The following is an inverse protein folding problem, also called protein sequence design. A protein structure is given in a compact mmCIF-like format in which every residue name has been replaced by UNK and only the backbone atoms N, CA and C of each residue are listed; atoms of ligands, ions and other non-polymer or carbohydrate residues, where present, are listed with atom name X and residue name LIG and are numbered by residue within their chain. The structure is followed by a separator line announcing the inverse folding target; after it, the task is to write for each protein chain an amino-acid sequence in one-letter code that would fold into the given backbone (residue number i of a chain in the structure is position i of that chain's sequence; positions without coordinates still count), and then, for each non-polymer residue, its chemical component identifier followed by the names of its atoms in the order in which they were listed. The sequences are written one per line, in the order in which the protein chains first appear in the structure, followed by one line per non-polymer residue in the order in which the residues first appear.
data_IF_491652256496
#
_entry.id   IF_491652256496
#
_cell.length_a   1.000
_cell.length_b   1.000
_cell.length_c   1.000
_cell.angle_alpha   90.00
_cell.angle_beta   90.00
_cell.angle_gamma   90.00
#
_symmetry.space_group_name_H-M   'P 1'
#
loop_
_entity.id
_entity.type
_entity.pdbx_description
1 polymer ?
#
# COMPACT_ATOMS: atom_id res chain seq x y z
N UNK A 1 -4.91 -30.86 11.09
CA UNK A 1 -4.34 -30.76 10.33
C UNK A 1 -4.28 -29.43 9.91
N UNK A 2 -4.06 -28.74 10.23
CA UNK A 2 -4.01 -27.18 9.62
C UNK A 2 -2.92 -26.87 8.83
N UNK A 3 -2.78 -26.43 7.34
CA UNK A 3 -1.90 -26.29 6.39
C UNK A 3 -1.98 -24.66 7.00
N UNK A 4 -0.74 -24.55 8.24
CA UNK A 4 0.14 -23.79 8.23
C UNK A 4 0.64 -23.13 6.78
N UNK A 5 0.08 -22.16 5.65
CA UNK A 5 1.01 -21.21 4.62
C UNK A 5 1.67 -20.32 5.51
N UNK A 6 2.91 -20.72 6.06
CA UNK A 6 3.84 -19.96 6.07
C UNK A 6 4.25 -18.71 4.96
N UNK A 7 3.70 -18.05 5.18
CA UNK A 7 4.26 -16.46 4.63
C UNK A 7 5.74 -17.03 4.38
N UNK A 8 6.29 -17.27 3.41
CA UNK A 8 8.13 -17.29 3.28
C UNK A 8 8.64 -15.57 3.14
N UNK A 9 8.13 -14.80 4.46
CA UNK A 9 9.20 -14.47 4.39
C UNK A 9 10.31 -14.62 4.71
N UNK A 10 11.07 -14.51 2.95
CA UNK A 10 12.04 -14.42 2.55
C UNK A 10 13.31 -14.08 3.85
N UNK A 11 14.46 -15.01 4.61
CA UNK A 11 15.28 -14.07 5.60
C UNK A 11 16.17 -13.68 5.00
N UNK A 12 16.39 -12.27 5.74
CA UNK A 12 16.60 -11.21 4.92
C UNK A 12 18.63 -11.24 4.73
N UNK A 13 19.33 -12.36 4.75
CA UNK A 13 20.16 -12.99 4.48
C UNK A 13 20.48 -13.45 3.55
N UNK A 14 19.06 -13.84 3.03
CA UNK A 14 19.23 -15.39 1.62
C UNK A 14 19.75 -14.19 0.55
N UNK A 15 19.42 -13.27 -0.39
CA UNK A 15 20.42 -12.50 -1.28
C UNK A 15 21.70 -12.20 -0.78
N UNK A 16 22.38 -12.36 0.68
CA UNK A 16 23.57 -12.18 1.06
C UNK A 16 24.15 -12.87 0.67
N UNK A 17 23.31 -14.42 0.94
CA UNK A 17 24.16 -15.78 1.31
C UNK A 17 24.57 -16.18 -0.80
N UNK A 18 23.54 -16.05 -0.98
CA UNK A 18 23.08 -16.24 -2.61
C UNK A 18 24.48 -15.36 -3.44
N UNK A 19 24.52 -14.14 -3.18
CA UNK A 19 25.56 -13.25 -3.91
C UNK A 19 26.86 -13.91 -3.69
N UNK A 20 27.24 -14.06 -2.02
CA UNK A 20 28.43 -14.46 -1.59
C UNK A 20 29.02 -15.87 -2.10
N UNK A 21 27.81 -17.08 -2.08
CA UNK A 21 28.01 -18.45 -2.71
C UNK A 21 28.29 -17.80 -4.38
N UNK A 22 27.59 -17.04 -5.00
CA UNK A 22 28.17 -17.00 -6.57
C UNK A 22 29.77 -16.69 -6.47
N UNK A 23 29.90 -15.36 -5.73
CA UNK A 23 31.15 -14.90 -5.72
C UNK A 23 32.25 -16.17 -5.48
N UNK A 24 32.08 -16.75 -4.40
CA UNK A 24 33.29 -17.39 -3.72
C UNK A 24 33.28 -18.70 -5.10
N UNK A 25 32.39 -19.57 -5.44
CA UNK A 25 32.18 -20.16 -6.54
C UNK A 25 32.73 -19.38 -8.09
N UNK A 26 32.76 -18.75 -8.12
CA UNK A 26 33.06 -18.21 -9.69
C UNK A 26 34.73 -17.30 -9.33
N UNK A 27 35.00 -17.21 -7.79
CA UNK A 27 36.25 -17.20 -7.58
C UNK A 27 37.16 -17.85 -7.61
N UNK A 28 36.77 -19.56 -6.84
CA UNK A 28 37.42 -20.65 -6.93
C UNK A 28 37.64 -21.32 -8.76
N UNK A 29 36.09 -21.00 -9.11
CA UNK A 29 36.35 -21.44 -10.98
C UNK A 29 37.73 -20.64 -11.64
N UNK A 30 37.69 -19.17 -11.38
CA UNK A 30 38.78 -18.49 -11.77
C UNK A 30 40.21 -18.55 -11.27
N UNK A 31 40.41 -18.72 -9.99
CA UNK A 31 41.87 -19.68 -10.13
C UNK A 31 42.27 -20.87 -10.35
N UNK A 32 40.90 -21.75 -10.61
CA UNK A 32 41.43 -22.76 -11.23
C UNK A 32 41.94 -22.91 -12.77
N UNK A 33 41.49 -21.67 -13.34
CA UNK A 33 42.08 -21.47 -15.02
C UNK A 33 43.04 -20.23 -14.54
N UNK A 34 43.45 -19.85 -14.00
CA UNK A 34 44.02 -18.50 -14.32
C UNK A 34 46.30 -18.90 -13.79
N UNK A 35 45.17 -20.33 -12.78
CA UNK A 35 46.69 -20.80 -12.06
C UNK A 35 47.01 -19.53 -10.91
N UNK A 36 47.67 -20.21 -10.20
CA UNK A 36 48.24 -19.68 -8.49
C UNK A 36 49.60 -18.70 -8.44
N UNK A 37 49.93 -18.47 -9.99
CA UNK A 37 51.61 -17.92 -9.42
C UNK A 37 51.62 -16.61 -9.18
N UNK A 38 50.56 -15.97 -9.51
CA UNK A 38 50.50 -14.27 -8.60
C UNK A 38 50.00 -14.28 -7.26
N UNK A 39 49.90 -15.22 -6.47
CA UNK A 39 49.51 -15.07 -5.13
C UNK A 39 50.31 -15.04 -4.44
N UNK A 40 50.49 -14.47 -3.10
CA UNK A 40 51.63 -14.16 -2.19
C UNK A 40 51.59 -15.28 -1.10
N UNK A 41 50.53 -16.58 -1.19
CA UNK A 41 50.83 -17.64 -0.26
C UNK A 41 50.48 -19.06 -0.77
N UNK A 42 50.93 -19.92 -0.45
CA UNK A 42 50.93 -21.28 -1.04
C UNK A 42 49.16 -21.94 -0.93
N UNK A 43 48.80 -22.58 -1.68
CA UNK A 43 47.94 -23.11 -1.43
C UNK A 43 47.72 -24.39 -0.99
N UNK A 44 46.58 -25.23 -0.30
CA UNK A 44 46.90 -26.59 0.07
C UNK A 44 47.05 -27.45 -0.67
N UNK A 45 47.33 -28.69 -0.58
CA UNK A 45 48.33 -29.69 -1.05
C UNK A 45 47.05 -30.46 -2.17
N UNK A 46 45.96 -30.82 -1.62
CA UNK A 46 44.71 -30.89 -2.13
C UNK A 46 44.01 -30.26 -3.35
N UNK A 47 44.96 -29.34 -3.78
CA UNK A 47 44.72 -27.84 -4.80
C UNK A 47 45.49 -28.87 -6.16
N UNK A 48 46.70 -28.84 -5.94
CA UNK A 48 47.45 -29.82 -7.10
C UNK A 48 46.76 -31.33 -7.10
N UNK A 49 47.14 -31.82 -6.25
CA UNK A 49 46.51 -33.40 -6.16
C UNK A 49 45.30 -33.67 -6.68
N UNK A 50 44.41 -33.18 -6.43
CA UNK A 50 43.08 -33.35 -6.88
C UNK A 50 42.16 -32.20 -7.45
N UNK A 51 42.87 -31.28 -8.46
CA UNK A 51 41.91 -30.35 -9.13
C UNK A 51 40.56 -30.18 -10.17
N UNK A 52 40.28 -31.98 -10.11
CA UNK A 52 38.48 -32.31 -10.24
C UNK A 52 37.61 -31.58 -9.36
N UNK A 53 38.40 -32.07 -7.89
CA UNK A 53 37.40 -31.48 -6.62
C UNK A 53 37.34 -29.93 -6.61
N UNK A 54 38.21 -29.34 -6.67
CA UNK A 54 37.75 -27.68 -6.90
C UNK A 54 36.89 -27.49 -8.03
N UNK A 55 36.81 -28.32 -9.01
CA UNK A 55 35.79 -27.41 -10.07
C UNK A 55 34.24 -28.05 -9.65
N UNK A 56 34.50 -29.02 -9.47
CA UNK A 56 33.31 -29.86 -8.83
C UNK A 56 32.10 -28.93 -8.22
N UNK A 57 33.07 -28.17 -6.90
CA UNK A 57 33.04 -27.19 -5.67
C UNK A 57 32.47 -25.99 -6.10
N UNK A 58 33.45 -25.89 -7.19
CA UNK A 58 33.28 -24.34 -7.86
C UNK A 58 31.71 -24.04 -8.61
N UNK A 59 31.78 -25.06 -9.49
CA UNK A 59 30.13 -25.39 -10.47
C UNK A 59 28.92 -25.48 -9.51
N UNK A 60 29.02 -26.48 -8.26
CA UNK A 60 27.74 -26.69 -7.71
C UNK A 60 27.52 -25.03 -6.15
N UNK A 61 28.47 -24.29 -5.94
CA UNK A 61 28.56 -23.00 -5.75
C UNK A 61 28.26 -22.28 -6.45
N UNK A 62 28.38 -22.01 -7.64
CA UNK A 62 27.66 -21.11 -8.62
C UNK A 62 26.42 -21.84 -8.80
N UNK A 63 25.93 -22.85 -9.34
CA UNK A 63 24.98 -23.26 -9.48
C UNK A 63 23.59 -23.11 -8.27
N UNK A 64 24.41 -23.32 -6.93
CA UNK A 64 23.82 -22.98 -6.13
C UNK A 64 23.42 -21.22 -5.82
N UNK A 65 24.20 -21.06 -6.03
CA UNK A 65 23.88 -19.43 -5.83
C UNK A 65 23.05 -18.48 -6.70
N UNK A 66 23.20 -18.84 -7.94
CA UNK A 66 22.75 -18.53 -9.54
C UNK A 66 20.95 -18.77 -8.69
N UNK A 67 20.70 -20.29 -8.58
CA UNK A 67 19.46 -20.58 -8.32
C UNK A 67 18.97 -19.91 -6.99
N UNK A 68 19.51 -19.60 -6.16
CA UNK A 68 19.31 -19.12 -4.80
C UNK A 68 18.57 -17.64 -5.82
N UNK A 69 19.96 -16.84 -6.02
CA UNK A 69 19.23 -15.27 -6.79
C UNK A 69 18.52 -15.35 -7.79
N UNK A 70 18.29 -16.51 -8.52
CA UNK A 70 16.82 -16.84 -9.12
C UNK A 70 15.63 -16.80 -8.48
N UNK A 71 15.51 -17.62 -7.49
CA UNK A 71 14.41 -17.55 -6.92
C UNK A 71 14.66 -16.45 -5.58
N UNK A 72 15.46 -15.73 -5.66
CA UNK A 72 15.01 -14.05 -4.88
C UNK A 72 14.26 -13.16 -5.52
N UNK A 73 14.90 -12.93 -6.83
CA UNK A 73 14.72 -12.24 -8.33
C UNK A 73 13.11 -12.50 -8.39
N UNK A 74 12.80 -13.97 -8.70
CA UNK A 74 11.52 -13.81 -8.80
C UNK A 74 10.54 -13.55 -7.89
N UNK A 75 10.81 -13.39 -6.73
CA UNK A 75 9.86 -13.20 -5.46
C UNK A 75 9.85 -11.29 -4.95
N UNK A 76 11.24 -11.25 -5.62
CA UNK A 76 10.86 -9.43 -5.42
C UNK A 76 10.52 -9.01 -6.68
N UNK A 77 10.46 -9.25 -7.68
CA UNK A 77 9.51 -8.78 -9.23
C UNK A 77 8.30 -9.21 -8.61
N UNK A 78 8.03 -10.44 -8.20
CA UNK A 78 6.17 -10.12 -7.72
C UNK A 78 5.62 -8.65 -6.74
N UNK A 79 6.43 -8.93 -5.32
CA UNK A 79 6.45 -8.41 -4.97
C UNK A 79 6.36 -6.84 -5.25
N UNK A 80 7.24 -6.28 -6.30
CA UNK A 80 7.10 -5.21 -6.80
C UNK A 80 6.45 -5.21 -8.24
N UNK A 81 5.54 -5.70 -8.25
CA UNK A 81 4.96 -5.99 -9.49
C UNK A 81 3.41 -5.56 -8.32
N UNK A 82 3.44 -6.51 -7.19
CA UNK A 82 1.91 -6.27 -5.95
C UNK A 82 2.00 -4.53 -5.81
N UNK A 83 3.17 -4.21 -5.32
CA UNK A 83 2.98 -2.96 -4.94
C UNK A 83 3.00 -2.11 -5.85
N UNK A 84 3.35 -2.24 -7.62
CA UNK A 84 3.06 -1.33 -8.32
C UNK A 84 1.89 -1.17 -8.98
N UNK A 85 0.71 -2.19 -8.81
CA UNK A 85 -0.17 -1.97 -8.96
C UNK A 85 -1.66 -1.58 -7.65
N UNK A 86 -0.94 -1.26 -6.61
CA UNK A 86 -1.52 -0.62 -5.51
C UNK A 86 -0.98 1.07 -5.88
N UNK A 87 -2.29 1.62 -6.04
CA UNK A 87 -1.47 3.20 -6.27
C UNK A 87 -1.03 3.64 -5.10
N UNK A 88 0.37 4.33 -4.70
CA UNK A 88 0.51 5.30 -3.69
C UNK A 88 -0.98 6.18 -2.85
N UNK A 89 -0.75 5.67 -1.27
CA UNK A 89 -1.77 6.53 -0.59
C UNK A 89 -1.98 7.58 -0.46
N UNK A 90 -0.95 8.45 -0.95
CA UNK A 90 -0.24 9.91 -0.78
C UNK A 90 -1.05 10.69 -2.19
N UNK A 91 -1.18 9.63 -3.08
CA UNK A 91 -1.74 10.25 -4.53
C UNK A 91 -3.50 9.84 -4.83
N UNK A 92 -4.09 9.36 -3.71
CA UNK A 92 -5.17 9.20 -4.11
C UNK A 92 -6.46 10.12 -3.46
N UNK A 93 -7.17 10.71 -4.05
CA UNK A 93 -8.15 11.16 -3.52
C UNK A 93 -9.22 11.61 -4.81
N UNK A 94 -10.75 10.83 -4.23
CA UNK A 94 -11.77 11.50 -5.13
C UNK A 94 -11.61 12.61 -5.43
N UNK A 95 -12.49 13.29 -6.49
CA UNK A 95 -12.88 14.33 -6.90
C UNK A 95 -13.61 15.36 -6.43
N UNK A 96 -14.38 14.42 -5.61
CA UNK A 96 -15.70 15.13 -4.45
C UNK A 96 -14.73 15.24 -3.08
N UNK A 97 -14.69 15.61 -2.59
CA UNK A 97 -14.22 15.64 -1.02
C UNK A 97 -15.43 15.40 -0.46
N UNK A 98 -15.73 14.45 0.55
CA UNK A 98 -16.75 14.53 1.59
C UNK A 98 -16.99 13.10 2.42
N UNK A 99 -18.04 13.23 3.40
CA UNK A 99 -18.04 11.71 4.09
C UNK A 99 -19.41 11.42 3.20
N UNK A 100 -19.06 10.04 2.89
CA UNK A 100 -19.70 9.06 1.79
C UNK A 100 -20.89 7.95 2.21
N UNK A 101 -20.74 7.68 3.39
CA UNK A 101 -21.41 6.64 4.15
C UNK A 101 -22.24 6.95 5.61
N UNK A 102 -23.09 6.50 6.45
CA UNK A 102 -23.56 6.73 7.79
C UNK A 102 -23.29 5.88 8.47
N UNK A 103 -22.96 4.90 8.65
CA UNK A 103 -22.21 3.96 9.53
C UNK A 103 -21.21 2.95 9.16
N UNK A 104 -20.62 3.01 10.22
CA UNK A 104 -18.77 2.36 10.01
C UNK A 104 -18.97 1.29 11.05
N UNK A 105 -19.11 0.38 11.31
CA UNK A 105 -18.89 -0.88 12.80
C UNK A 105 -17.96 -1.74 12.31
N UNK A 106 -17.27 -1.93 12.55
CA UNK A 106 -16.17 -2.59 13.28
C UNK A 106 -16.10 -3.68 14.28
N UNK A 107 -16.68 -5.11 13.76
CA UNK A 107 -16.47 -6.28 14.92
C UNK A 107 -15.08 -6.69 15.00
N UNK A 108 -14.50 -6.57 16.58
CA UNK A 108 -13.46 -7.00 17.07
C UNK A 108 -13.59 -7.61 17.76
N UNK A 109 -11.94 -8.60 18.17
CA UNK A 109 -11.85 -8.89 19.47
C UNK A 109 -10.51 -8.34 20.07
N UNK A 110 -10.25 -8.92 21.50
CA UNK A 110 -9.65 -8.26 22.17
C UNK A 110 -8.15 -9.51 21.70
N UNK A 111 -7.23 -8.62 21.80
CA UNK A 111 -5.54 -9.28 21.72
C UNK A 111 -5.26 -9.65 19.66
N UNK A 112 -5.86 -8.63 19.17
CA UNK A 112 -6.18 -9.02 18.15
C UNK A 112 -5.52 -7.93 16.73
N UNK A 113 -3.84 -8.39 16.33
CA UNK A 113 -3.38 -7.84 15.44
C UNK A 113 -3.75 -7.27 14.31
N UNK A 114 -4.92 -7.92 13.63
CA UNK A 114 -5.58 -7.38 12.25
C UNK A 114 -6.41 -6.62 12.46
N UNK A 115 -7.10 -6.84 13.66
CA UNK A 115 -8.14 -5.91 14.03
C UNK A 115 -7.85 -3.94 14.30
N UNK A 116 -6.37 -3.99 15.15
CA UNK A 116 -5.10 -3.15 15.28
C UNK A 116 -5.10 -2.55 13.31
N UNK A 117 -4.66 -3.23 12.76
CA UNK A 117 -4.11 -3.17 11.34
C UNK A 117 -5.14 -2.68 10.32
N UNK A 118 -6.53 -3.10 10.62
CA UNK A 118 -8.33 -2.78 10.15
C UNK A 118 -8.59 -1.45 10.37
N UNK A 119 -8.04 -0.95 11.94
CA UNK A 119 -8.40 0.36 12.50
C UNK A 119 -7.27 1.33 12.00
N UNK A 120 -6.30 1.78 11.78
CA UNK A 120 -5.13 2.14 11.12
C UNK A 120 -5.82 2.63 9.43
N UNK A 121 -6.00 1.18 9.10
CA UNK A 121 -6.48 1.45 7.58
C UNK A 121 -7.78 2.24 7.22
N UNK A 122 -8.71 2.40 8.31
CA UNK A 122 -9.71 2.95 8.46
C UNK A 122 -9.58 4.21 8.91
N UNK A 123 -8.97 4.42 9.63
CA UNK A 123 -8.90 6.15 10.27
C UNK A 123 -7.84 6.62 9.10
N UNK A 124 -6.92 6.12 8.32
CA UNK A 124 -6.42 6.78 6.80
C UNK A 124 -7.20 7.49 5.98
N UNK A 125 -8.52 6.81 5.77
CA UNK A 125 -9.74 7.30 4.99
C UNK A 125 -11.26 7.91 5.79
N UNK A 126 -10.68 8.39 7.12
CA UNK A 126 -11.65 9.48 8.42
C UNK A 126 -12.25 10.56 7.37
N UNK A 127 -11.61 11.09 6.39
CA UNK A 127 -12.17 12.11 5.46
C UNK A 127 -13.18 11.53 5.27
N UNK A 128 -13.63 10.26 4.60
CA UNK A 128 -14.67 9.92 3.59
C UNK A 128 -15.67 9.24 4.27
N UNK A 129 -15.15 8.32 5.65
CA UNK A 129 -15.98 7.54 6.09
C UNK A 129 -16.05 7.95 7.42
N UNK A 130 -17.25 7.53 8.01
CA UNK A 130 -18.43 8.22 9.38
C UNK A 130 -17.66 7.62 10.83
N UNK A 131 -17.40 7.92 12.04
CA UNK A 131 -16.54 7.42 12.90
C UNK A 131 -16.87 6.21 13.08
N UNK A 132 -15.56 5.60 13.69
CA UNK A 132 -15.42 3.89 13.91
C UNK A 132 -16.20 3.76 14.97
N UNK A 133 -17.22 2.55 15.13
CA UNK A 133 -18.22 2.09 15.85
C UNK A 133 -17.43 0.65 15.84
N UNK A 134 -16.62 0.51 17.16
CA UNK A 134 -16.06 -0.78 17.43
C UNK A 134 -17.22 -1.32 18.32
N UNK A 135 -17.16 -3.14 18.05
CA UNK A 135 -18.52 -4.04 18.60
C UNK A 135 -17.10 -5.15 18.92
N UNK A 136 -17.08 -5.72 20.14
CA UNK A 136 -16.53 -6.84 20.79
C UNK A 136 -17.55 -7.95 20.48
N UNK A 137 -16.90 -8.78 19.80
CA UNK A 137 -17.99 -10.04 19.58
C UNK A 137 -18.00 -10.62 20.71
N UNK A 138 -17.81 -10.80 21.65
CA UNK A 138 -17.42 -11.44 22.93
C UNK A 138 -19.08 -10.55 23.60
N UNK A 139 -19.56 -9.81 22.86
CA UNK A 139 -20.81 -9.29 23.66
C UNK A 139 -22.36 -10.11 23.75
N UNK A 140 -22.43 -10.74 22.98
CA UNK A 140 -23.00 -11.22 22.28
C UNK A 140 -22.67 -12.94 21.55
N UNK A 141 -23.28 -13.95 21.99
CA UNK A 141 -22.66 -15.44 21.36
C UNK A 141 -23.24 -15.52 20.52
N UNK A 142 -24.22 -14.27 20.01
CA UNK A 142 -24.42 -14.61 17.81
C UNK A 142 -23.70 -14.05 17.38
N UNK A 143 -22.97 -13.01 17.90
CA UNK A 143 -21.97 -13.08 16.66
C UNK A 143 -20.59 -13.30 16.85
N UNK A 144 -20.32 -14.49 18.27
CA UNK A 144 -19.07 -15.03 17.74
C UNK A 144 -19.60 -16.43 17.00
N UNK A 145 -20.73 -16.97 16.81
CA UNK A 145 -21.09 -18.16 15.79
C UNK A 145 -21.00 -17.28 14.47
N UNK A 146 -21.51 -16.40 13.91
CA UNK A 146 -20.80 -15.57 13.08
C UNK A 146 -19.89 -15.39 12.38
N UNK A 147 -19.06 -14.58 13.24
CA UNK A 147 -17.90 -14.15 13.02
C UNK A 147 -16.86 -14.10 14.23
N UNK A 148 -16.54 -15.77 14.77
CA UNK A 148 -15.53 -15.97 15.94
C UNK A 148 -14.15 -16.20 15.09
N UNK A 149 -14.09 -16.53 13.38
CA UNK A 149 -13.05 -17.25 12.80
C UNK A 149 -12.47 -15.85 11.94
N UNK A 150 -13.74 -15.23 11.64
CA UNK A 150 -13.10 -13.73 10.61
C UNK A 150 -13.18 -12.77 10.78
N UNK A 151 -13.26 -12.10 12.62
CA UNK A 151 -12.62 -10.92 12.73
C UNK A 151 -10.89 -10.50 12.35
N UNK A 152 -11.47 -8.82 11.66
CA UNK A 152 -12.22 -7.97 12.22
C UNK A 152 -13.34 -7.63 11.26
N UNK A 153 -14.64 -7.86 11.52
CA UNK A 153 -15.37 -7.45 9.97
C UNK A 153 -15.73 -6.48 10.36
N UNK A 154 -15.42 -5.69 9.17
CA UNK A 154 -16.08 -4.28 8.58
C UNK A 154 -17.48 -3.94 7.89
N UNK A 155 -18.70 -3.61 8.60
CA UNK A 155 -19.93 -3.21 8.09
C UNK A 155 -19.97 -1.78 7.96
N UNK A 156 -20.55 -1.39 7.03
CA UNK A 156 -20.52 -0.36 6.25
C UNK A 156 -21.98 0.17 5.81
N UNK A 157 -23.05 0.75 6.42
CA UNK A 157 -24.47 1.53 6.04
C UNK A 157 -25.15 -0.17 6.16
N UNK A 158 -25.05 -0.91 7.37
CA UNK A 158 -25.29 -2.37 7.81
C UNK A 158 -24.87 -3.49 6.59
N UNK A 159 -24.24 -3.02 5.86
CA UNK A 159 -23.65 -4.19 4.87
C UNK A 159 -22.29 -4.79 5.05
N UNK A 160 -22.02 -5.98 5.94
CA UNK A 160 -20.40 -6.34 5.60
C UNK A 160 -19.57 -6.30 3.79
N UNK A 161 -18.36 -5.39 4.58
CA UNK A 161 -17.84 -5.20 3.32
C UNK A 161 -16.28 -5.49 3.33
N UNK A 162 -16.23 -5.91 4.30
CA UNK A 162 -14.50 -6.68 4.60
C UNK A 162 -14.77 -8.00 5.90
N UNK A 163 -13.86 -8.66 5.75
CA UNK A 163 -13.52 -9.78 6.82
C UNK A 163 -11.96 -10.16 6.68
N UNK A 164 -11.90 -10.13 7.39
CA UNK A 164 -10.45 -10.39 7.88
C UNK A 164 -9.39 -9.35 7.94
N UNK A 165 -9.08 -9.16 6.84
CA UNK A 165 -7.75 -8.02 6.18
C UNK A 165 -8.57 -7.05 5.04
N UNK A 166 -8.82 -5.74 5.21
CA UNK A 166 -9.27 -4.48 4.42
C UNK A 166 -7.89 -4.78 3.28
N UNK A 167 -8.85 -4.79 2.21
CA UNK A 167 -8.23 -4.31 0.63
C UNK A 167 -8.25 -3.05 0.30
N UNK A 168 -7.55 -1.76 0.33
CA UNK A 168 -7.22 -0.53 0.38
C UNK A 168 -7.66 -0.21 -1.03
N UNK A 169 -7.79 -1.09 -1.83
CA UNK A 169 -8.04 -0.81 -3.41
C UNK A 169 -9.48 -1.02 -3.44
N UNK A 170 -9.76 -2.12 -2.94
CA UNK A 170 -11.57 -2.01 -2.83
C UNK A 170 -11.81 -0.99 -1.54
N UNK A 171 -11.37 -0.92 -0.69
CA UNK A 171 -12.02 0.88 0.03
C UNK A 171 -12.39 2.02 -0.74
N UNK A 172 -10.72 2.11 -1.52
CA UNK A 172 -11.08 3.55 -2.49
C UNK A 172 -11.62 3.33 -3.38
N UNK A 173 -12.27 1.99 -4.31
CA UNK A 173 -13.42 1.62 -5.20
C UNK A 173 -14.59 1.85 -4.74
N UNK A 174 -15.24 1.86 -3.63
CA UNK A 174 -16.09 1.68 -2.61
C UNK A 174 -16.54 2.90 -2.45
N UNK A 175 -15.26 3.67 -1.97
CA UNK A 175 -15.71 5.56 -1.47
C UNK A 175 -15.86 6.16 -3.07
N UNK A 176 -14.91 5.53 -4.03
CA UNK A 176 -15.84 6.47 -5.30
C UNK A 176 -16.95 5.84 -5.93
N UNK A 177 -17.52 5.06 -5.52
CA UNK A 177 -18.61 4.48 -6.20
C UNK A 177 -19.99 4.56 -5.28
N UNK A 178 -19.48 5.25 -4.02
CA UNK A 178 -20.62 6.00 -3.43
C UNK A 178 -20.83 7.24 -3.49
N UNK A 179 -22.28 7.95 -4.02
CA UNK A 179 -22.54 8.85 -3.83
C UNK A 179 -21.86 10.13 -2.16
N UNK A 180 -22.04 10.70 -2.65
CA UNK A 180 -21.33 11.76 -0.88
C UNK A 180 -23.18 11.94 -0.27
N UNK A 181 -22.36 11.73 0.56
CA UNK A 181 -23.81 12.11 1.85
C UNK A 181 -24.01 13.37 2.34
N UNK A 182 -25.10 13.92 1.35
CA UNK A 182 -25.53 15.65 1.14
C UNK A 182 -26.32 15.17 2.23
N UNK A 183 -26.11 15.51 3.66
CA UNK A 183 -27.16 15.34 4.97
C UNK A 183 -27.83 16.21 4.46
N UNK A 184 -29.16 15.46 4.60
CA UNK A 184 -30.66 16.26 4.36
C UNK A 184 -30.56 17.50 5.22
N UNK A 185 -30.44 18.69 4.10
CA UNK A 185 -30.34 19.80 4.31
C UNK A 185 -31.44 20.24 5.49
N UNK A 186 -31.49 20.52 6.80
CA UNK A 186 -32.49 21.19 7.65
C UNK A 186 -32.57 21.94 6.31
N UNK A 187 -34.18 22.39 6.48
CA UNK A 187 -35.12 23.26 5.86
C UNK A 187 -34.59 24.65 5.67
N UNK A 188 -34.34 25.10 4.67
CA UNK A 188 -34.14 26.42 4.51
C UNK A 188 -34.47 26.88 2.51
N UNK A 189 -35.39 27.24 2.31
CA UNK A 189 -36.07 26.99 0.98
C UNK A 189 -35.32 28.15 -0.06
N UNK A 190 -34.42 27.57 -0.61
CA UNK A 190 -34.02 28.52 -1.80
C UNK A 190 -34.72 28.14 -3.38
N UNK A 191 -35.83 28.64 -3.59
CA UNK A 191 -36.16 27.94 -5.01
C UNK A 191 -35.25 29.40 -5.69
N UNK A 192 -34.35 28.09 -6.49
CA UNK A 192 -33.82 28.59 -7.89
C UNK A 192 -34.73 28.99 -8.82
N UNK A 193 -35.84 30.09 -9.04
CA UNK A 193 -36.33 30.71 -10.34
C UNK A 193 -35.78 31.07 -11.59
N UNK A 194 -35.83 29.97 -12.75
CA UNK A 194 -35.63 30.33 -13.75
C UNK A 194 -34.97 31.78 -14.18
N UNK A 195 -33.87 31.62 -14.12
CA UNK A 195 -33.12 33.16 -15.71
C UNK A 195 -32.04 33.20 -14.88
N UNK A 196 -31.34 32.97 -15.57
CA UNK A 196 -29.88 33.09 -16.55
C UNK A 196 -28.98 33.35 -15.01
N UNK A 197 -27.78 32.01 -14.57
CA UNK A 197 -26.47 32.44 -14.60
C UNK A 197 -25.37 32.60 -15.93
N UNK A 198 -25.03 33.54 -16.25
CA UNK A 198 -24.06 33.29 -17.61
C UNK A 198 -22.65 33.47 -17.29
N UNK A 199 -22.19 31.86 -17.24
CA UNK A 199 -20.31 32.76 -17.66
C UNK A 199 -19.94 33.28 -18.66
N UNK A 200 -19.63 34.88 -18.65
CA UNK A 200 -19.31 35.18 -19.85
C UNK A 200 -17.39 35.33 -19.66
N UNK A 201 -16.57 34.16 -20.02
CA UNK A 201 -15.27 34.30 -20.25
C UNK A 201 -14.47 35.25 -21.53
N UNK A 202 -14.24 36.36 -21.29
CA UNK A 202 -13.72 37.23 -22.36
C UNK A 202 -12.20 37.09 -22.26
N UNK A 203 -11.94 36.96 -23.62
CA UNK A 203 -10.75 36.65 -23.73
C UNK A 203 -9.58 37.90 -24.77
N UNK A 204 -8.69 38.39 -24.24
CA UNK A 204 -8.06 40.07 -24.93
C UNK A 204 -6.91 39.57 -24.59
N UNK A 205 -5.95 39.06 -25.60
CA UNK A 205 -4.92 39.85 -25.95
C UNK A 205 -3.76 41.04 -25.21
N UNK A 206 -3.13 40.95 -24.95
CA UNK A 206 -1.49 41.37 -24.95
C UNK A 206 -1.63 42.64 -26.02
N UNK A 207 -1.63 43.77 -25.32
CA UNK A 207 -0.84 45.58 -25.82
C UNK A 207 -0.48 45.76 -24.20
N UNK A 208 0.50 47.03 -24.45
CA UNK A 208 1.32 47.68 -23.76
C UNK A 208 0.52 48.54 -22.51
N UNK A 209 1.50 49.02 -21.57
CA UNK A 209 1.57 50.39 -20.77
C UNK A 209 0.37 50.96 -20.15
N UNK A 210 0.32 51.03 -18.73
CA UNK A 210 0.12 52.30 -17.90
C UNK A 210 0.16 52.06 -16.38
N UNK A 211 1.04 52.47 -15.63
CA UNK A 211 0.94 52.45 -14.32
C UNK A 211 -0.12 53.41 -13.83
N UNK A 212 -1.05 52.86 -12.78
CA UNK A 212 -1.64 53.66 -11.91
C UNK A 212 -2.27 53.25 -11.10
N UNK A 213 -2.21 53.53 -9.54
CA UNK A 213 -2.53 53.33 -8.82
C UNK A 213 -3.97 53.42 -8.89
N UNK A 214 -4.56 52.43 -7.87
CA UNK A 214 -6.41 52.75 -7.11
C UNK A 214 -6.07 51.61 -6.04
N UNK A 215 -5.82 51.89 -4.75
CA UNK A 215 -6.47 51.02 -3.66
C UNK A 215 -8.05 51.20 -3.90
N UNK A 216 -8.43 50.10 -2.43
CA UNK A 216 -9.83 50.09 -1.88
C UNK A 216 -10.33 49.26 -2.78
N UNK A 217 -11.33 47.84 -1.67
CA UNK A 217 -11.64 48.30 -0.55
C UNK A 217 -11.73 46.57 0.13
N UNK A 218 -11.88 46.05 1.22
CA UNK A 218 -12.03 44.47 1.80
C UNK A 218 -13.93 44.74 1.21
N UNK A 219 -14.36 43.38 1.19
CA UNK A 219 -15.68 43.15 1.58
C UNK A 219 -15.70 43.32 3.23
N UNK A 220 -15.78 44.21 3.64
CA UNK A 220 -16.42 44.62 5.12
C UNK A 220 -17.99 44.37 5.02
N UNK A 221 -18.37 43.78 6.49
CA UNK A 221 -19.01 42.76 6.45
C UNK A 221 -20.56 43.05 6.79
N UNK A 222 -21.38 42.21 7.32
CA UNK A 222 -22.66 42.40 7.47
C UNK A 222 -23.54 41.84 6.76
N UNK A 223 -23.68 41.08 5.37
CA UNK A 223 -25.15 40.49 5.35
C UNK A 223 -25.94 40.22 6.78
N UNK A 224 -26.87 41.31 6.88
CA UNK A 224 -28.34 40.96 7.96
C UNK A 224 -29.32 40.53 6.99
N UNK A 225 -29.60 39.42 6.84
CA UNK A 225 -31.70 39.10 6.52
C UNK A 225 -31.96 40.01 7.20
N UNK A 226 -33.36 40.03 5.93
CA UNK A 226 -34.43 40.83 6.48
C UNK A 226 -35.23 40.04 7.48
#
# INVERSE_FOLDING_TARGET
MSTMTHKEELPHGLPFLGNSMLFLGLGILALSLTGTEWLPFHMPRSWYQSPSIWKLLALCMTGGGIAILKQVSSTEMRDRERKRQLPPKEDWMPEEPGQRFETLLVYTKENCPLCEEAAEILEDYAAYLPEIEFVDIYSDPGLIEQFGTCVPVVAIDGKIRFRGRINEVLLRRLIVASPVTIAPAASSGCGCNKQSCGCKRQKSSIDSNSESTSQSAGCGGQCKCA
#
